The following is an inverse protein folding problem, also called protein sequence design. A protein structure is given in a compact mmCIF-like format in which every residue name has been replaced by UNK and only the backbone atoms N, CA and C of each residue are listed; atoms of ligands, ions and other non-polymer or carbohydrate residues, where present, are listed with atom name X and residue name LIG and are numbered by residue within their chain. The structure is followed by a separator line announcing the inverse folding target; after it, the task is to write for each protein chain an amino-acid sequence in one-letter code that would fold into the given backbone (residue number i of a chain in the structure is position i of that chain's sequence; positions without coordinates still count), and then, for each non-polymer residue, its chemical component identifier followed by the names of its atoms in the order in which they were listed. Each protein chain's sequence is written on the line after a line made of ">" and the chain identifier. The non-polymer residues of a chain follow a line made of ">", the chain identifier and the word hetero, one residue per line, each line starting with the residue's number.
data_IF_708582092987
#
_entry.id   IF_708582092987
#
_cell.length_a   1.000
_cell.length_b   1.000
_cell.length_c   1.000
_cell.angle_alpha   90.00
_cell.angle_beta   90.00
_cell.angle_gamma   90.00
#
_symmetry.space_group_name_H-M   'P 1'
#
loop_
_entity.id
_entity.type
_entity.pdbx_description
1 polymer ?
#
# COMPACT_ATOMS: atom_id res chain seq x y z
N UNK A 1 -20.18 -3.68 2.71
CA UNK A 1 -19.78 -3.81 4.14
C UNK A 1 -19.17 -5.67 3.84
N UNK A 2 -17.64 -5.27 3.51
CA UNK A 2 -17.60 -6.26 3.77
C UNK A 2 -17.46 -7.29 4.83
N UNK A 3 -17.74 -8.64 4.84
CA UNK A 3 -17.96 -9.78 6.10
C UNK A 3 -16.81 -9.89 6.81
N UNK A 4 -16.54 -9.95 7.75
CA UNK A 4 -15.13 -9.74 8.57
C UNK A 4 -14.39 -10.93 8.35
N UNK A 5 -15.01 -12.00 7.78
CA UNK A 5 -14.72 -13.13 7.51
C UNK A 5 -13.81 -13.26 5.84
N UNK A 6 -14.65 -12.36 4.96
CA UNK A 6 -13.98 -11.69 3.73
C UNK A 6 -12.90 -10.84 3.99
N UNK A 7 -12.66 -9.97 5.33
CA UNK A 7 -11.62 -8.93 5.31
C UNK A 7 -10.41 -9.66 5.62
N UNK A 8 -10.64 -10.88 6.58
CA UNK A 8 -9.81 -11.71 7.33
C UNK A 8 -9.07 -12.61 5.97
N UNK A 9 -9.63 -13.02 5.64
CA UNK A 9 -9.03 -13.93 4.62
C UNK A 9 -8.46 -12.77 3.22
N UNK A 10 -9.19 -11.64 3.30
CA UNK A 10 -8.12 -10.56 2.22
C UNK A 10 -6.48 -10.09 2.77
N UNK A 11 -6.48 -10.00 3.98
CA UNK A 11 -5.72 -9.79 4.78
C UNK A 11 -4.60 -10.69 4.82
N UNK A 12 -5.04 -11.95 5.11
CA UNK A 12 -4.45 -13.47 4.86
C UNK A 12 -3.72 -13.03 3.45
N UNK A 13 -4.27 -13.40 2.96
CA UNK A 13 -3.69 -12.95 1.20
C UNK A 13 -2.45 -12.34 1.08
N UNK A 14 -2.90 -10.81 1.26
CA UNK A 14 -1.76 -9.78 1.13
C UNK A 14 -0.28 -10.17 2.11
N UNK A 15 -0.92 -10.59 3.49
CA UNK A 15 0.49 -10.96 4.01
C UNK A 15 1.61 -11.88 3.58
N UNK A 16 0.16 -13.38 3.12
CA UNK A 16 1.52 -14.44 2.18
C UNK A 16 2.06 -13.54 0.76
N UNK A 17 1.40 -12.85 0.20
CA UNK A 17 2.21 -11.75 -0.93
C UNK A 17 3.24 -11.05 -0.22
N UNK A 18 3.04 -10.25 0.77
CA UNK A 18 4.67 -10.21 1.35
C UNK A 18 5.80 -10.81 2.08
N UNK A 19 5.42 -11.88 2.42
CA UNK A 19 6.20 -13.16 3.11
C UNK A 19 7.13 -13.34 1.78
N UNK A 20 6.07 -13.36 0.61
CA UNK A 20 6.70 -13.92 -0.90
C UNK A 20 8.22 -13.27 -1.23
N UNK A 21 7.55 -11.78 -1.44
CA UNK A 21 8.76 -10.80 -1.42
C UNK A 21 9.97 -10.60 -0.51
N UNK A 22 9.36 -10.74 0.53
CA UNK A 22 10.63 -10.45 1.67
C UNK A 22 11.67 -12.38 1.45
N UNK A 23 10.90 -12.85 1.11
CA UNK A 23 11.57 -14.06 1.08
C UNK A 23 12.42 -14.28 -0.42
N UNK A 24 11.52 -13.26 -0.97
CA UNK A 24 12.55 -13.23 -2.98
C UNK A 24 11.70 -14.29 -3.41
N UNK A 25 11.01 -14.80 -3.08
CA UNK A 25 10.29 -16.18 -3.91
C UNK A 25 9.82 -15.22 -5.15
N UNK A 26 10.06 -15.55 -6.10
CA UNK A 26 9.41 -14.36 -7.41
C UNK A 26 8.39 -15.31 -7.66
N UNK A 27 8.10 -16.94 -7.60
CA UNK A 27 6.93 -17.97 -8.08
C UNK A 27 6.02 -17.29 -7.31
N UNK A 28 6.28 -17.59 -5.95
CA UNK A 28 5.07 -17.45 -5.08
C UNK A 28 4.33 -15.91 -5.43
N UNK A 29 5.58 -14.63 -5.59
CA UNK A 29 5.42 -13.28 -5.67
C UNK A 29 4.53 -13.50 -6.67
N UNK A 30 4.27 -13.95 -8.12
CA UNK A 30 3.66 -13.68 -8.93
C UNK A 30 2.00 -14.41 -9.00
N UNK A 31 2.29 -15.72 -8.40
CA UNK A 31 1.43 -16.42 -7.97
C UNK A 31 -0.32 -15.91 -6.67
N UNK A 32 0.66 -14.66 -5.70
CA UNK A 32 0.18 -14.43 -4.90
C UNK A 32 -0.66 -13.26 -5.61
N UNK A 33 0.37 -12.46 -6.33
CA UNK A 33 0.15 -11.14 -7.05
C UNK A 33 -1.48 -11.56 -8.52
N UNK A 34 -1.28 -12.05 -8.77
CA UNK A 34 -2.18 -13.25 -9.91
C UNK A 34 -3.57 -13.35 -8.58
N UNK A 35 -3.37 -13.69 -7.82
CA UNK A 35 -4.77 -14.18 -6.71
C UNK A 35 -5.28 -12.84 -6.64
N UNK A 36 -5.08 -11.67 -5.86
CA UNK A 36 -5.27 -10.46 -5.77
C UNK A 36 -5.70 -10.01 -6.84
N UNK A 37 -4.94 -9.70 -8.05
CA UNK A 37 -5.46 -8.96 -9.18
C UNK A 37 -6.43 -9.74 -10.20
N UNK A 38 -6.82 -10.47 -9.51
CA UNK A 38 -8.30 -11.77 -10.06
C UNK A 38 -9.38 -11.55 -9.19
N UNK A 39 -9.03 -10.78 -7.94
CA UNK A 39 -9.77 -10.24 -7.29
C UNK A 39 -11.43 -9.41 -7.93
N UNK A 40 -12.65 -9.67 -7.30
CA UNK A 40 -13.44 -8.60 -8.17
C UNK A 40 -13.49 -7.04 -7.80
N UNK A 41 -13.62 -6.27 -8.34
CA UNK A 41 -13.04 -4.87 -8.32
C UNK A 41 -13.24 -3.97 -7.00
N UNK A 42 -15.01 -4.38 -6.32
CA UNK A 42 -14.61 -4.17 -4.64
C UNK A 42 -13.48 -4.93 -3.55
N UNK A 43 -13.52 -6.11 -3.83
CA UNK A 43 -12.56 -6.75 -3.20
C UNK A 43 -11.28 -6.11 -3.41
N UNK A 44 -11.16 -5.97 -4.51
CA UNK A 44 -9.39 -5.10 -4.93
C UNK A 44 -8.99 -3.84 -4.49
N UNK A 45 -10.26 -3.07 -4.45
CA UNK A 45 -10.38 -1.83 -4.01
C UNK A 45 -10.29 -1.75 -2.34
N UNK A 46 -10.70 -2.58 -1.68
CA UNK A 46 -10.69 -3.29 -0.65
C UNK A 46 -8.96 -3.09 0.12
N UNK A 47 -8.43 -4.25 -1.00
CA UNK A 47 -7.25 -4.31 -0.40
C UNK A 47 -6.64 -3.35 -0.69
N UNK A 48 -6.65 -2.40 -1.62
CA UNK A 48 -5.89 -1.21 -1.87
C UNK A 48 -6.20 -0.35 -1.16
N UNK A 49 -6.67 -0.23 -0.12
CA UNK A 49 -7.75 0.88 0.82
C UNK A 49 -6.93 0.30 2.08
N UNK A 50 -6.95 -0.86 2.78
CA UNK A 50 -6.21 -1.46 3.50
C UNK A 50 -4.81 -1.56 3.54
N UNK A 51 -4.31 -1.92 2.82
CA UNK A 51 -2.85 -2.00 2.68
C UNK A 51 -2.18 -0.17 2.51
N UNK A 52 -2.87 0.94 2.09
CA UNK A 52 -2.63 2.06 2.08
C UNK A 52 -2.96 2.85 3.49
N UNK A 53 -3.94 2.14 4.09
CA UNK A 53 -3.70 2.23 5.48
C UNK A 53 -3.01 2.33 6.49
N UNK A 54 -2.62 0.85 5.81
CA UNK A 54 -1.30 0.11 7.26
C UNK A 54 0.10 1.01 6.72
N UNK A 55 0.21 1.20 5.27
CA UNK A 55 1.44 2.11 4.92
C UNK A 55 1.36 3.50 5.61
N UNK A 56 0.43 4.18 5.49
CA UNK A 56 0.13 5.48 6.13
C UNK A 56 0.58 5.39 7.63
N UNK A 57 -0.08 3.93 8.56
CA UNK A 57 0.41 4.02 10.06
C UNK A 57 1.93 3.90 9.60
N UNK A 58 2.31 2.82 9.25
CA UNK A 58 3.68 2.72 9.39
C UNK A 58 4.61 3.95 9.07
N UNK A 59 3.85 4.85 7.88
CA UNK A 59 4.76 6.12 7.42
C UNK A 59 4.77 7.24 8.65
N UNK A 60 3.65 7.35 9.32
CA UNK A 60 3.31 7.75 10.87
C UNK A 60 4.36 7.58 12.07
N UNK A 61 4.78 6.32 12.32
CA UNK A 61 5.22 6.19 13.14
C UNK A 61 6.60 6.57 12.96
N UNK A 62 7.42 6.40 11.29
CA UNK A 62 8.66 6.91 10.94
C UNK A 62 9.16 8.12 10.90
N UNK A 63 8.14 8.77 9.97
CA UNK A 63 8.19 10.55 10.47
C UNK A 63 7.62 11.43 11.48
N UNK A 64 7.21 10.55 12.16
CA UNK A 64 6.38 11.33 13.21
C UNK A 64 5.28 11.74 14.10
N UNK A 65 4.82 12.29 14.53
CA UNK A 65 2.66 13.13 14.42
C UNK A 65 2.92 14.05 13.75
N UNK A 66 1.47 13.74 12.90
CA UNK A 66 1.04 14.80 12.25
C UNK A 66 0.68 15.79 12.97
N UNK A 67 1.70 17.28 12.32
CA UNK A 67 1.34 18.40 12.98
C UNK A 67 0.55 19.09 12.24
N UNK A 68 0.41 20.30 12.21
CA UNK A 68 -0.03 21.21 11.54
C UNK A 68 0.25 21.91 10.39
N UNK A 69 1.47 21.05 9.97
CA UNK A 69 2.15 21.44 8.67
C UNK A 69 2.04 20.25 7.54
N UNK A 70 2.09 20.50 6.65
CA UNK A 70 1.73 19.60 5.36
C UNK A 70 3.19 18.96 4.92
N UNK A 71 2.88 17.29 5.09
CA UNK A 71 3.47 16.34 4.17
C UNK A 71 3.66 16.14 3.00
N UNK A 72 4.67 17.07 2.61
CA UNK A 72 5.18 16.75 0.98
C UNK A 72 6.28 15.32 1.18
N UNK A 73 6.12 15.08 -0.39
CA UNK A 73 7.13 13.79 -0.68
C UNK A 73 8.06 14.78 -2.23
N UNK A 74 8.91 14.11 -1.79
CA UNK A 74 9.80 14.35 -2.87
C UNK A 74 10.48 13.28 -3.34
N UNK A 75 10.27 12.93 -4.82
CA UNK A 75 10.05 11.60 -5.83
C UNK A 75 11.48 12.34 -6.88
N UNK A 76 12.57 11.20 -6.81
CA UNK A 76 13.74 10.77 -7.01
C UNK A 76 13.58 9.80 -8.25
N UNK A 77 14.11 10.22 -9.42
CA UNK A 77 14.33 9.17 -9.90
C UNK A 77 15.99 8.30 -10.07
N UNK A 78 16.25 6.95 -10.73
CA UNK A 78 17.42 6.25 -10.60
C UNK A 78 18.93 7.01 -10.67
N UNK A 79 19.13 8.42 -11.39
CA UNK A 79 19.71 9.03 -11.45
C UNK A 79 19.80 10.13 -10.28
N UNK A 80 18.79 10.39 -9.61
CA UNK A 80 18.60 10.68 -8.52
C UNK A 80 18.22 12.82 -8.53
N UNK A 81 17.66 12.59 -9.80
CA UNK A 81 16.82 14.06 -10.87
C UNK A 81 15.60 14.05 -9.81
N UNK A 82 14.87 15.65 -9.71
CA UNK A 82 13.72 15.17 -9.28
C UNK A 82 12.96 14.96 -10.86
N UNK A 83 11.51 14.33 -10.11
CA UNK A 83 10.60 14.29 -10.74
C UNK A 83 9.26 14.41 -10.15
N UNK A 84 8.46 15.07 -11.42
CA UNK A 84 7.15 15.71 -11.40
C UNK A 84 5.97 14.85 -11.01
N UNK A 85 5.17 14.21 -10.33
CA UNK A 85 4.48 13.60 -9.49
C UNK A 85 3.39 13.46 -10.88
N UNK A 86 2.94 14.61 -11.33
CA UNK A 86 1.98 14.60 -12.57
C UNK A 86 2.30 14.35 -13.81
N UNK A 87 4.32 13.52 -14.05
CA UNK A 87 4.68 12.50 -15.05
C UNK A 87 4.82 11.46 -14.72
N UNK A 88 4.46 10.23 -13.38
CA UNK A 88 4.48 9.63 -13.12
C UNK A 88 3.20 8.60 -13.92
N UNK A 89 2.99 7.11 -14.09
CA UNK A 89 2.37 6.50 -15.03
C UNK A 89 1.16 6.66 -13.81
N UNK A 90 -0.13 6.58 -14.64
CA UNK A 90 -1.47 6.54 -13.49
C UNK A 90 -1.55 5.63 -11.99
N UNK A 91 -1.80 4.56 -12.27
CA UNK A 91 -1.23 3.86 -10.75
C UNK A 91 -0.24 4.14 -10.07
N UNK A 92 0.59 4.58 -10.23
CA UNK A 92 2.12 4.96 -9.52
C UNK A 92 1.44 6.11 -8.76
N UNK A 93 1.31 7.33 -9.87
CA UNK A 93 0.46 8.52 -9.22
C UNK A 93 -0.30 8.62 -8.34
N UNK A 94 -1.77 7.08 -8.77
CA UNK A 94 -2.71 7.59 -7.75
C UNK A 94 -2.36 6.90 -6.29
N UNK A 95 -1.83 5.96 -6.25
CA UNK A 95 -0.69 5.23 -5.17
C UNK A 95 0.14 6.58 -4.30
N UNK A 96 0.66 7.21 -5.07
CA UNK A 96 1.30 8.18 -3.98
C UNK A 96 0.52 9.22 -3.58
N UNK A 97 -0.56 10.07 -4.22
CA UNK A 97 -1.40 10.58 -3.65
C UNK A 97 -2.05 10.13 -3.14
N UNK A 98 -2.48 8.62 -3.07
CA UNK A 98 -3.56 8.64 -1.90
C UNK A 98 -2.49 8.23 -0.23
N UNK A 99 -1.35 7.92 -0.66
CA UNK A 99 -0.55 7.98 0.89
C UNK A 99 -0.37 9.35 1.24
N UNK A 100 -0.45 10.61 0.18
CA UNK A 100 -0.26 11.91 0.77
C UNK A 100 -1.28 12.52 1.01
N UNK A 101 -2.77 11.98 0.35
CA UNK A 101 -4.16 12.50 1.09
C UNK A 101 -3.99 11.45 2.54
N UNK A 102 -3.99 10.41 3.14
CA UNK A 102 -4.51 9.52 3.67
C UNK A 102 -3.17 10.44 4.98
N UNK A 103 -1.84 10.79 4.81
CA UNK A 103 -0.80 11.29 5.94
C UNK A 103 -1.19 12.82 6.05
N UNK A 104 -2.04 13.55 5.37
CA UNK A 104 -2.65 14.88 5.64
C UNK A 104 -3.66 14.90 5.59
N UNK A 105 -4.56 13.74 6.24
CA UNK A 105 -6.10 13.61 7.13
C UNK A 105 -6.93 14.22 6.29
N UNK A 106 -7.06 13.71 4.87
CA UNK A 106 -8.07 13.52 3.72
C UNK A 106 -7.97 12.12 3.01
N UNK A 107 -9.11 11.21 3.98
CA UNK A 107 -8.93 10.37 3.44
C UNK A 107 -9.91 9.91 2.02
N UNK A 108 -10.98 10.89 1.78
CA UNK A 108 -11.57 11.26 1.22
C UNK A 108 -10.95 11.51 -0.32
N UNK A 109 -10.30 12.01 -0.49
CA UNK A 109 -9.31 12.40 -1.56
C UNK A 109 -8.28 11.55 -2.28
N UNK A 110 -7.80 10.44 -0.66
CA UNK A 110 -7.48 9.28 -0.74
C UNK A 110 -8.08 8.34 -1.49
N UNK A 111 -9.54 8.02 -1.55
CA UNK A 111 -10.62 6.98 -2.02
C UNK A 111 -11.17 7.55 -3.02
N UNK A 112 -10.61 9.07 -3.51
CA UNK A 112 -11.03 9.46 -5.13
C UNK A 112 -10.02 9.49 -6.03
N UNK A 113 -8.68 9.12 -5.63
CA UNK A 113 -7.93 8.24 -6.63
C UNK A 113 -8.22 6.92 -7.38
N UNK A 114 -8.60 6.08 -6.03
CA UNK A 114 -9.06 4.51 -6.90
C UNK A 114 -9.70 5.28 -8.24
N UNK A 115 -11.19 6.25 -7.66
CA UNK A 115 -12.13 6.44 -8.78
C UNK A 115 -11.89 6.40 -10.23
N UNK A 116 -10.38 7.67 -9.74
CA UNK A 116 -10.03 8.02 -11.28
C UNK A 116 -9.15 7.20 -11.72
N UNK A 117 -8.28 6.31 -10.86
CA UNK A 117 -8.08 4.86 -12.00
C UNK A 117 -8.90 4.69 -12.56
N UNK A 118 -10.18 4.06 -11.60
CA UNK A 118 -10.91 3.04 -12.50
C UNK A 118 -11.82 3.80 -14.03
N UNK A 119 -12.19 5.05 -13.58
CA UNK A 119 -12.31 6.03 -15.01
C UNK A 119 -11.82 5.77 -15.70
N UNK A 120 -10.14 5.26 -15.80
CA UNK A 120 -9.21 5.74 -16.89
C UNK A 120 -9.20 4.56 -18.00
N UNK A 121 -9.95 3.07 -16.92
CA UNK A 121 -10.77 2.66 -18.55
C UNK A 121 -10.04 1.08 -18.58
N UNK A 122 -8.78 0.56 -17.44
CA UNK A 122 -8.38 -0.31 -17.78
C UNK A 122 -8.33 -1.13 -16.84
N UNK A 123 -8.49 -1.89 -16.33
CA UNK A 123 -8.97 -2.96 -15.23
C UNK A 123 -8.01 -3.32 -14.59
N UNK A 124 -6.87 -3.37 -15.19
CA UNK A 124 -5.38 -4.12 -14.68
C UNK A 124 -4.63 -3.06 -13.64
N UNK A 125 -5.13 -1.61 -14.07
CA UNK A 125 -4.07 -0.43 -13.18
C UNK A 125 -5.05 -0.58 -11.69
N UNK A 126 -5.68 -1.24 -10.99
CA UNK A 126 -5.73 -1.71 -9.97
C UNK A 126 -5.30 -2.08 -9.10
N UNK A 127 -4.50 -3.17 -9.80
CA UNK A 127 -3.82 -4.06 -9.55
C UNK A 127 -2.02 -3.57 -9.82
N UNK A 128 -1.88 -3.20 -10.40
CA UNK A 128 -0.79 -2.26 -10.21
C UNK A 128 -0.75 -1.38 -9.17
N UNK A 129 -1.65 -0.28 -8.72
CA UNK A 129 -1.54 0.19 -7.53
C UNK A 129 -1.37 -0.62 -5.80
N UNK A 130 -2.33 -1.67 -6.58
CA UNK A 130 -2.08 -2.70 -5.39
C UNK A 130 -0.42 -3.37 -5.20
N UNK A 131 -0.07 -3.16 -6.62
CA UNK A 131 1.23 -4.26 -6.45
C UNK A 131 2.26 -3.16 -5.91
N UNK A 132 2.24 -1.66 -6.26
CA UNK A 132 2.87 -0.49 -5.41
C UNK A 132 2.84 -0.06 -4.33
N UNK A 133 2.00 -0.91 -3.52
CA UNK A 133 1.34 -0.63 -2.28
C UNK A 133 2.10 -1.92 -1.28
N UNK A 134 2.14 -2.98 -2.06
CA UNK A 134 2.71 -4.18 -1.51
C UNK A 134 4.14 -4.18 -1.42
N UNK A 135 4.84 -3.71 -2.49
CA UNK A 135 5.96 -3.10 -2.11
C UNK A 135 6.68 -2.26 -1.50
N UNK A 136 5.77 -1.23 -1.36
CA UNK A 136 6.01 -0.30 0.23
C UNK A 136 5.74 -0.99 1.46
N UNK A 137 4.68 -1.59 1.47
CA UNK A 137 4.08 -2.48 2.72
C UNK A 137 5.90 -2.81 3.44
N UNK A 138 6.58 -3.67 2.28
CA UNK A 138 7.66 -4.60 2.45
C UNK A 138 8.67 -3.83 3.32
N UNK A 139 9.34 -2.87 2.33
CA UNK A 139 10.17 -1.89 2.71
C UNK A 139 9.69 -1.08 3.88
N UNK A 140 8.37 -0.70 4.36
CA UNK A 140 8.03 0.50 5.71
C UNK A 140 8.07 -1.04 6.42
N UNK A 141 8.01 -2.20 6.28
CA UNK A 141 7.57 -3.13 7.93
C UNK A 141 9.30 -3.37 8.09
N UNK A 142 10.29 -3.58 7.01
CA UNK A 142 11.58 -3.53 7.27
C UNK A 142 12.63 -2.26 7.73
N UNK A 143 11.84 -0.92 7.62
CA UNK A 143 12.44 0.15 8.24
C UNK A 143 11.67 0.15 9.46
N UNK A 144 10.29 -0.21 9.83
CA UNK A 144 10.02 -0.30 10.85
C UNK A 144 10.60 -1.32 11.74
N UNK A 145 11.32 -2.03 11.72
CA UNK A 145 11.79 -3.30 12.48
C UNK A 145 13.00 -2.74 13.01
N UNK A 146 13.24 -2.24 11.80
CA UNK A 146 15.07 -1.49 12.12
C UNK A 146 15.25 -0.45 12.94
N UNK A 147 14.55 0.30 13.09
CA UNK A 147 14.03 1.40 14.43
C UNK A 147 13.01 1.07 15.55
N UNK A 148 12.62 0.29 15.97
CA UNK A 148 12.11 -0.69 16.61
C UNK A 148 10.52 -0.13 16.80
N UNK A 149 9.84 0.03 15.83
CA UNK A 149 8.33 0.77 15.64
C UNK A 149 7.45 0.09 15.47
N UNK A 150 6.37 -0.02 16.30
CA UNK A 150 5.36 -1.02 15.38
C UNK A 150 4.62 -0.59 14.07
N UNK A 151 4.21 -2.18 13.89
CA UNK A 151 3.51 -2.29 12.38
C UNK A 151 2.10 -2.90 12.49
N UNK A 152 1.52 -2.31 11.90
CA UNK A 152 -0.46 -2.83 12.31
C UNK A 152 -0.11 -4.18 12.34
N UNK A 153 -1.12 -4.41 13.50
CA UNK A 153 -1.45 -6.07 14.06
C UNK A 153 -2.04 -6.87 13.14
N UNK A 154 -2.49 -6.27 12.04
CA UNK A 154 -3.09 -7.64 10.87
C UNK A 154 -1.94 -8.04 9.98
N UNK A 155 -0.70 -6.73 9.85
CA UNK A 155 0.66 -8.01 9.24
C UNK A 155 1.42 -8.03 9.60
N UNK A 156 1.26 -8.49 10.65
CA UNK A 156 2.43 -9.21 12.25
C UNK A 156 1.58 -9.74 13.01
N UNK A 157 0.66 -11.17 13.12
CA UNK A 157 0.12 -11.58 13.69
C UNK A 157 1.04 -12.75 14.76
N UNK A 158 0.95 -11.16 15.72
CA UNK A 158 2.17 -11.77 17.13
C UNK A 158 3.47 -12.18 16.88
N UNK A 159 4.22 -11.44 16.90
CA UNK A 159 5.51 -11.62 17.54
C UNK A 159 5.43 -12.36 19.40
N UNK A 160 4.66 -12.64 19.79
CA UNK A 160 4.39 -13.69 20.95
C UNK A 160 4.47 -14.67 21.33
N UNK A 161 5.39 -14.90 21.57
CA UNK A 161 5.55 -16.49 21.57
C UNK A 161 7.48 -16.66 21.88
N UNK A 162 7.87 -15.84 23.19
CA UNK A 162 9.51 -15.93 24.12
C UNK A 162 8.35 -15.59 24.94
#
# INVERSE_FOLDING_TARGET
>A
MANIGELQRLRDTMVGALHAIEGNDEQRVLERFGELASLPNGALRTAVSELAMANEQMLGQLCGARDDTLTCLELLDDDGDDVDIDTLEPALRAAVRMLLALRNGRPDDAMTQLDVVQAAGDPAELGVVLFYLLMWSEQFITLCQAVGKPTPDWLRPDATGH
#
